data_IF_410085872086
#
_entry.id   IF_410085872086
#
_cell.length_a   1.000
_cell.length_b   1.000
_cell.length_c   1.000
_cell.angle_alpha   90.00
_cell.angle_beta   90.00
_cell.angle_gamma   90.00
#
_symmetry.space_group_name_H-M   'P 1'
#
loop_
_entity.id
_entity.type
_entity.pdbx_description
1 polymer ?
#
# COMPACT_ATOMS: atom_id res chain seq x y z
N UNK A 1 -29.03 -24.19 5.16
CA UNK A 1 -27.93 -24.37 4.10
C UNK A 1 -26.90 -22.95 4.11
N UNK A 2 -25.65 -23.38 5.13
CA UNK A 2 -24.53 -21.94 5.53
C UNK A 2 -24.00 -22.53 3.97
N UNK A 3 -24.03 -21.45 3.04
CA UNK A 3 -23.21 -21.63 2.04
C UNK A 3 -21.79 -20.85 2.45
N UNK A 4 -20.85 -21.81 2.49
CA UNK A 4 -19.33 -22.04 3.19
C UNK A 4 -18.52 -21.67 1.66
N UNK A 5 -18.82 -20.47 1.09
CA UNK A 5 -18.01 -19.71 0.24
C UNK A 5 -16.63 -18.83 0.84
N UNK A 6 -15.98 -19.89 0.67
CA UNK A 6 -14.02 -19.41 1.15
C UNK A 6 -13.63 -18.45 0.47
N UNK A 7 -13.98 -17.03 1.25
CA UNK A 7 -13.36 -15.70 0.65
C UNK A 7 -12.52 -15.11 1.27
N UNK A 8 -11.62 -15.22 0.27
CA UNK A 8 -9.66 -14.61 0.95
C UNK A 8 -9.98 -13.42 0.56
N UNK A 9 -9.32 -12.50 1.30
CA UNK A 9 -9.30 -10.77 1.05
C UNK A 9 -7.33 -10.84 1.29
N UNK A 10 -7.34 -10.51 -0.03
CA UNK A 10 -5.25 -9.78 0.30
C UNK A 10 -5.41 -8.31 0.09
N UNK A 11 -4.53 -7.92 0.82
CA UNK A 11 -4.11 -6.39 1.18
C UNK A 11 -2.63 -6.30 0.81
N UNK A 12 -2.67 -5.51 -0.02
CA UNK A 12 -1.11 -5.33 -0.31
C UNK A 12 -0.73 -3.78 -0.07
N UNK A 13 0.18 -3.83 1.15
CA UNK A 13 0.85 -2.67 1.57
C UNK A 13 2.21 -2.64 0.61
N UNK A 14 2.82 -1.18 0.36
CA UNK A 14 4.32 -0.78 0.09
C UNK A 14 4.80 0.37 -0.10
N UNK A 15 5.67 0.70 -0.07
CA UNK A 15 6.36 2.07 -0.10
C UNK A 15 6.51 2.99 -1.61
N UNK A 16 6.53 2.02 -2.57
CA UNK A 16 7.09 1.69 -4.17
C UNK A 16 5.99 1.60 -4.83
N UNK A 17 4.51 2.37 -5.12
CA UNK A 17 3.69 2.35 -5.85
C UNK A 17 3.42 1.26 -7.31
N UNK A 18 4.83 1.35 -8.14
CA UNK A 18 5.06 0.57 -9.10
C UNK A 18 5.41 -0.98 -8.81
N UNK A 19 6.18 -1.25 -7.74
CA UNK A 19 6.32 -2.75 -6.96
C UNK A 19 4.63 -3.25 -6.54
N UNK A 20 4.16 -2.65 -6.12
CA UNK A 20 3.08 -2.86 -5.41
C UNK A 20 1.76 -3.05 -7.01
N UNK A 21 1.83 -1.99 -7.45
CA UNK A 21 1.09 -2.41 -8.79
C UNK A 21 1.14 -3.80 -9.63
N UNK A 22 2.73 -3.78 -9.92
CA UNK A 22 3.40 -5.07 -10.61
C UNK A 22 2.90 -6.34 -9.60
N UNK A 23 3.05 -6.57 -8.54
CA UNK A 23 2.68 -7.13 -7.55
C UNK A 23 1.32 -7.65 -7.81
N UNK A 24 0.19 -6.86 -7.60
CA UNK A 24 -1.08 -7.09 -7.33
C UNK A 24 -1.65 -7.92 -9.23
N UNK A 25 -0.97 -7.04 -10.23
CA UNK A 25 -1.30 -7.79 -11.45
C UNK A 25 -1.14 -9.50 -11.66
N UNK A 26 -0.02 -9.84 -11.08
CA UNK A 26 0.65 -11.00 -11.18
C UNK A 26 0.11 -11.61 -10.44
N UNK A 27 -0.63 -11.31 -9.14
CA UNK A 27 -1.51 -11.83 -7.90
C UNK A 27 -2.76 -12.39 -8.71
N UNK A 28 -3.46 -11.38 -9.45
CA UNK A 28 -4.45 -11.48 -10.28
C UNK A 28 -4.59 -12.49 -11.56
N UNK A 29 -3.64 -12.13 -12.29
CA UNK A 29 -2.95 -13.11 -13.62
C UNK A 29 -3.00 -14.74 -12.94
N UNK A 30 -2.29 -14.87 -11.98
CA UNK A 30 -2.34 -16.08 -11.04
C UNK A 30 -3.20 -17.01 -10.96
N UNK A 31 -4.35 -16.08 -10.29
CA UNK A 31 -5.26 -16.49 -9.78
C UNK A 31 -7.05 -16.56 -10.99
N UNK A 32 -6.20 -15.76 -12.20
CA UNK A 32 -7.39 -16.01 -13.16
C UNK A 32 -6.69 -17.93 -13.87
N UNK A 33 -5.66 -18.15 -13.67
CA UNK A 33 -4.53 -18.55 -14.37
C UNK A 33 -5.18 -20.46 -13.90
N UNK A 34 -5.58 -19.99 -12.69
CA UNK A 34 -5.87 -21.26 -11.50
C UNK A 34 -7.49 -21.09 -11.28
N UNK A 35 -8.07 -20.17 -11.91
CA UNK A 35 -9.65 -20.64 -12.58
C UNK A 35 -10.57 -19.59 -10.80
N UNK A 36 -10.02 -19.34 -9.94
CA UNK A 36 -10.41 -18.63 -9.33
C UNK A 36 -11.82 -17.02 -9.91
N UNK A 37 -12.75 -17.21 -9.26
CA UNK A 37 -13.67 -15.33 -8.85
C UNK A 37 -12.63 -14.73 -8.02
N UNK A 38 -11.95 -13.78 -9.33
CA UNK A 38 -11.17 -12.48 -8.76
C UNK A 38 -11.96 -11.10 -9.04
N UNK A 39 -12.50 -10.46 -7.68
CA UNK A 39 -12.58 -8.94 -7.50
C UNK A 39 -11.64 -8.32 -7.86
N UNK A 40 -11.63 -7.43 -8.92
CA UNK A 40 -10.41 -6.78 -9.71
C UNK A 40 -9.78 -5.75 -7.89
N UNK A 41 -8.32 -5.15 -8.27
CA UNK A 41 -7.76 -4.52 -7.56
C UNK A 41 -8.19 -2.67 -7.25
N UNK A 42 -8.94 -2.97 -5.91
CA UNK A 42 -9.32 -1.51 -5.35
C UNK A 42 -8.51 -1.12 -4.71
N UNK A 43 -8.24 0.25 -5.64
CA UNK A 43 -7.30 1.05 -4.60
C UNK A 43 -7.78 1.40 -3.47
N UNK A 44 -6.87 1.64 -2.71
CA UNK A 44 -7.37 2.17 -1.35
C UNK A 44 -6.39 3.46 -1.60
N UNK A 45 -7.22 4.34 -0.33
CA UNK A 45 -6.19 5.52 0.01
C UNK A 45 -4.86 5.54 0.70
N UNK A 46 -3.38 5.89 0.04
CA UNK A 46 -2.49 5.86 0.44
C UNK A 46 -1.87 7.00 2.16
N UNK A 47 -2.05 5.92 2.72
CA UNK A 47 -1.61 6.88 3.86
C UNK A 47 -0.38 7.22 4.10
N UNK A 48 -0.32 8.71 3.74
CA UNK A 48 1.07 9.37 4.29
C UNK A 48 1.07 9.79 5.61
N UNK A 49 2.73 9.93 6.12
CA UNK A 49 2.83 10.07 7.31
C UNK A 49 3.59 10.86 7.05
N UNK A 50 3.40 12.47 7.87
CA UNK A 50 4.63 13.43 7.78
C UNK A 50 5.05 13.52 9.29
N UNK A 51 6.45 13.64 9.13
CA UNK A 51 7.79 14.19 10.05
C UNK A 51 8.55 15.83 9.83
N UNK A 52 8.77 16.42 10.74
CA UNK A 52 9.16 16.99 10.95
C UNK A 52 10.23 17.21 11.18
N UNK A 53 11.57 17.59 11.30
CA UNK A 53 12.69 17.14 12.42
C UNK A 53 13.72 18.48 12.06
N UNK A 54 14.18 18.84 13.30
CA UNK A 54 15.31 19.72 13.25
C UNK A 54 16.65 19.52 12.89
N UNK A 55 16.85 19.87 11.74
CA UNK A 55 18.57 20.15 11.11
C UNK A 55 19.46 19.85 12.23
N UNK A 56 19.07 21.36 12.68
CA UNK A 56 20.41 22.04 13.97
C UNK A 56 20.07 21.32 15.33
N UNK A 57 21.07 20.89 15.79
CA UNK A 57 21.04 20.40 17.25
C UNK A 57 20.74 21.66 18.06
N UNK A 58 21.33 22.63 17.75
CA UNK A 58 21.21 23.98 18.52
C UNK A 58 20.85 25.10 18.17
N UNK A 59 20.02 26.36 18.89
CA UNK A 59 19.57 27.19 18.16
C UNK A 59 19.05 27.33 17.15
N UNK A 60 18.99 27.12 15.71
CA UNK A 60 18.47 27.19 14.93
C UNK A 60 16.81 26.47 14.74
N UNK A 61 15.99 27.02 15.02
CA UNK A 61 14.33 26.32 15.22
C UNK A 61 13.65 26.81 13.61
N UNK A 62 14.34 27.43 12.90
CA UNK A 62 14.00 27.83 11.64
C UNK A 62 14.59 26.52 10.15
N UNK A 63 15.31 26.02 10.56
CA UNK A 63 15.61 24.96 9.91
C UNK A 63 15.26 23.50 10.21
N UNK A 64 13.81 23.75 10.00
CA UNK A 64 12.69 22.30 10.04
C UNK A 64 13.52 21.39 8.49
N UNK A 65 13.39 20.27 8.78
CA UNK A 65 13.15 19.60 7.36
C UNK A 65 12.02 18.37 7.69
N UNK A 66 11.22 18.27 6.50
CA UNK A 66 10.33 18.02 6.44
C UNK A 66 10.13 16.85 5.56
N UNK A 67 9.69 15.49 5.83
CA UNK A 67 9.85 13.99 5.66
C UNK A 67 8.73 13.30 5.65
N UNK A 68 8.07 12.75 4.41
CA UNK A 68 7.14 12.04 4.40
C UNK A 68 7.29 10.66 4.02
N UNK A 69 6.70 9.41 4.87
CA UNK A 69 6.28 8.07 4.48
C UNK A 69 5.04 7.97 4.02
N UNK A 70 5.28 7.66 2.21
CA UNK A 70 3.82 7.07 1.78
C UNK A 70 4.09 5.71 2.01
N UNK A 71 2.70 5.37 2.17
CA UNK A 71 2.57 3.61 2.30
C UNK A 71 1.29 3.23 0.87
N UNK A 72 1.42 3.08 0.25
CA UNK A 72 0.38 2.65 -1.36
C UNK A 72 0.00 1.38 -0.68
N UNK A 73 -1.51 1.46 -1.24
CA UNK A 73 -2.31 0.04 -0.86
C UNK A 73 -3.38 -0.13 -1.97
N UNK A 74 -3.20 -1.59 -2.10
CA UNK A 74 -4.00 -2.06 -3.15
C UNK A 74 -4.94 -3.09 -2.38
#
# INVERSE_FOLDING_TARGET
>A
MVNTTARIRVKLKGYDSVVVDKSAKRIIDTAISTGAKVAGPIPMPTKRKKVAVNRSPFIYKSSIEHFEISTHKK
#
